data_IF_403533802029
#
_entry.id   IF_403533802029
#
_cell.length_a   1.000
_cell.length_b   1.000
_cell.length_c   1.000
_cell.angle_alpha   90.00
_cell.angle_beta   90.00
_cell.angle_gamma   90.00
#
_symmetry.space_group_name_H-M   'P 1'
#
loop_
_entity.id
_entity.type
_entity.pdbx_description
1 polymer ?
#
# COMPACT_ATOMS: atom_id res chain seq x y z
N UNK A 1 -11.52 1.22 -23.82
CA UNK A 1 -11.17 2.35 -23.80
C UNK A 1 -11.30 2.93 -21.92
N UNK A 2 -12.49 3.09 -21.68
CA UNK A 2 -12.81 3.25 -20.23
C UNK A 2 -12.25 2.80 -19.39
N UNK A 3 -11.93 1.48 -19.23
CA UNK A 3 -11.80 0.69 -18.06
C UNK A 3 -10.20 1.43 -17.68
N UNK A 4 -9.61 1.44 -18.84
CA UNK A 4 -8.02 2.04 -18.50
C UNK A 4 -7.25 3.44 -18.36
N UNK A 5 -8.33 4.12 -18.67
CA UNK A 5 -8.70 5.50 -17.69
C UNK A 5 -8.69 5.70 -16.53
N UNK A 6 -9.77 4.70 -16.05
CA UNK A 6 -10.25 4.25 -14.58
C UNK A 6 -8.71 3.84 -13.78
N UNK A 7 -8.33 2.64 -14.54
CA UNK A 7 -6.95 2.17 -13.96
C UNK A 7 -5.74 2.89 -13.69
N UNK A 8 -5.79 4.19 -15.01
CA UNK A 8 -4.61 5.27 -14.47
C UNK A 8 -4.83 6.33 -13.99
N UNK A 9 -6.61 6.52 -13.68
CA UNK A 9 -6.72 7.57 -12.69
C UNK A 9 -6.63 7.17 -11.37
N UNK A 10 -7.03 5.47 -11.39
CA UNK A 10 -6.46 5.24 -9.70
C UNK A 10 -4.99 4.87 -9.65
N UNK A 11 -3.95 5.01 -10.48
CA UNK A 11 -2.49 4.97 -10.57
C UNK A 11 -2.15 6.64 -10.13
N UNK A 12 -2.85 6.83 -10.21
CA UNK A 12 -2.53 9.07 -10.29
C UNK A 12 -2.74 8.99 -8.67
N UNK A 13 -4.11 8.58 -8.13
CA UNK A 13 -4.77 9.18 -6.72
C UNK A 13 -4.18 8.02 -5.91
N UNK A 14 -2.93 6.57 -6.08
CA UNK A 14 -2.22 6.20 -4.93
C UNK A 14 -0.98 7.00 -5.22
N UNK A 15 -0.48 7.55 -6.15
CA UNK A 15 0.98 8.31 -6.38
C UNK A 15 0.17 9.39 -5.65
N UNK A 16 -0.50 10.08 -5.88
CA UNK A 16 -0.60 11.65 -5.06
C UNK A 16 -0.80 11.34 -3.61
N UNK A 17 -1.42 10.07 -2.74
CA UNK A 17 -1.59 9.70 -1.98
C UNK A 17 -0.08 9.63 -0.78
N UNK A 18 0.48 9.02 -2.03
CA UNK A 18 2.03 8.76 -1.74
C UNK A 18 2.94 9.96 -1.80
N UNK A 19 2.49 10.89 -2.36
CA UNK A 19 3.60 12.23 -2.18
C UNK A 19 3.15 13.08 -0.99
N UNK A 20 1.76 12.90 -0.59
CA UNK A 20 1.23 13.52 0.71
C UNK A 20 2.00 13.13 2.09
N UNK A 21 1.84 11.52 2.09
CA UNK A 21 2.49 10.89 3.17
C UNK A 21 4.36 11.32 3.17
N UNK A 22 4.75 11.39 2.18
CA UNK A 22 6.31 11.50 1.52
C UNK A 22 6.76 13.20 2.12
N UNK A 23 5.82 13.83 1.72
CA UNK A 23 5.58 15.41 2.04
C UNK A 23 5.66 16.23 3.13
N UNK A 24 4.47 15.25 3.74
CA UNK A 24 4.08 15.20 5.39
C UNK A 24 5.57 14.88 6.17
N UNK A 25 6.09 13.30 6.19
CA UNK A 25 7.35 12.99 6.83
C UNK A 25 8.84 14.31 6.36
N UNK A 26 8.87 14.84 5.14
CA UNK A 26 10.09 15.71 5.03
C UNK A 26 9.54 16.92 6.14
N UNK A 27 8.28 17.33 6.16
CA UNK A 27 7.95 18.66 6.89
C UNK A 27 8.27 18.51 8.23
N UNK A 28 8.17 17.35 8.66
CA UNK A 28 8.51 16.85 10.03
C UNK A 28 9.79 16.09 10.65
N UNK A 29 10.94 16.05 9.46
CA UNK A 29 12.01 15.54 9.65
C UNK A 29 12.70 15.93 10.74
N UNK A 30 12.91 17.40 11.34
CA UNK A 30 13.91 17.85 12.35
C UNK A 30 12.49 18.01 13.96
N UNK A 31 11.65 17.68 13.64
CA UNK A 31 10.59 17.09 14.68
C UNK A 31 11.39 16.06 15.70
N UNK A 32 11.55 16.28 17.11
CA UNK A 32 12.04 15.92 18.12
C UNK A 32 11.21 14.57 18.51
N UNK A 33 11.44 12.94 18.42
CA UNK A 33 10.58 11.79 18.69
C UNK A 33 9.70 12.02 17.65
N UNK A 34 9.35 12.48 16.11
CA UNK A 34 8.83 12.41 15.10
C UNK A 34 8.65 10.75 14.67
N UNK A 35 7.66 9.73 14.23
CA UNK A 35 7.77 8.39 13.42
C UNK A 35 6.92 9.02 12.49
N UNK A 36 8.01 8.48 11.33
CA UNK A 36 7.63 8.32 9.79
C UNK A 36 6.57 7.27 9.26
N UNK A 37 6.06 8.16 8.75
CA UNK A 37 4.31 7.39 7.81
C UNK A 37 4.69 6.65 6.84
N UNK A 38 4.25 5.24 6.41
CA UNK A 38 4.24 4.25 4.95
C UNK A 38 3.47 3.90 4.60
N UNK A 39 2.98 4.66 2.70
CA UNK A 39 1.77 4.07 3.09
C UNK A 39 1.97 2.37 2.05
N UNK A 40 1.39 1.41 2.64
CA UNK A 40 1.14 -0.10 2.49
C UNK A 40 0.32 0.42 0.70
N UNK A 41 0.24 -0.56 -0.16
CA UNK A 41 -0.44 -0.69 -1.25
C UNK A 41 -1.16 -1.97 -1.44
N UNK A 42 -2.60 -1.87 -1.88
CA UNK A 42 -2.79 -3.43 -2.07
C UNK A 42 -3.55 -3.68 -3.23
N UNK A 43 -3.27 -4.75 -4.05
CA UNK A 43 -3.80 -5.12 -5.67
C UNK A 43 -5.51 -5.37 -5.38
N UNK A 44 -6.08 -4.97 -6.27
CA UNK A 44 -7.30 -5.81 -6.27
C UNK A 44 -7.24 -7.11 -6.56
N UNK A 45 -8.40 -7.85 -6.13
CA UNK A 45 -8.88 -8.99 -6.95
C UNK A 45 -8.73 -9.31 -8.11
N UNK A 46 -7.79 -10.11 -8.77
CA UNK A 46 -7.65 -10.32 -10.35
C UNK A 46 -9.39 -11.12 -10.72
N UNK A 47 -9.88 -10.47 -11.86
CA UNK A 47 -11.54 -11.14 -12.83
C UNK A 47 -10.36 -12.34 -13.56
N UNK A 48 -11.49 -12.85 -13.34
CA UNK A 48 -11.24 -14.15 -14.44
C UNK A 48 -11.65 -14.26 -15.31
N UNK A 49 -11.10 -14.08 -17.11
CA UNK A 49 -11.77 -13.61 -18.32
C UNK A 49 -11.79 -14.93 -19.20
N UNK A 50 -12.94 -15.02 -19.72
CA UNK A 50 -13.57 -16.28 -20.36
C UNK A 50 -13.65 -15.57 -21.88
N UNK A 51 -13.34 -16.36 -23.05
CA UNK A 51 -13.85 -15.56 -24.42
C UNK A 51 -15.56 -15.89 -24.46
N UNK A 52 -15.98 -14.93 -24.87
CA UNK A 52 -17.37 -14.83 -25.01
C UNK A 52 -17.37 -15.65 -26.92
N UNK A 53 -16.82 -15.37 -27.59
CA UNK A 53 -16.93 -15.65 -29.13
C UNK A 53 -15.94 -16.95 -29.28
N UNK A 54 -16.62 -18.15 -29.71
CA UNK A 54 -16.04 -19.45 -30.11
C UNK A 54 -15.56 -19.70 -31.81
N UNK A 55 -14.57 -18.47 -31.76
CA UNK A 55 -14.09 -18.89 -33.56
C UNK A 55 -13.00 -20.35 -33.34
N UNK A 56 -13.84 -21.43 -33.44
CA UNK A 56 -13.03 -22.42 -33.65
C UNK A 56 -12.91 -23.88 -33.04
N UNK A 57 -12.98 -23.56 -31.48
CA UNK A 57 -12.91 -24.55 -30.23
C UNK A 57 -13.99 -24.87 -29.61
N UNK A 58 -14.29 -26.14 -30.54
CA UNK A 58 -15.69 -26.93 -29.86
C UNK A 58 -17.18 -26.72 -29.53
N UNK A 59 -17.85 -27.12 -30.33
CA UNK A 59 -19.30 -26.83 -30.23
C UNK A 59 -19.63 -28.11 -28.93
N UNK A 60 -19.73 -27.65 -27.47
CA UNK A 60 -20.68 -28.65 -26.26
C UNK A 60 -21.80 -28.57 -26.88
N UNK A 61 -22.28 -29.58 -26.50
CA UNK A 61 -23.68 -29.67 -26.31
C UNK A 61 -25.01 -29.36 -25.55
N UNK A 62 -25.90 -28.48 -25.87
CA UNK A 62 -26.67 -28.17 -24.50
C UNK A 62 -27.03 -28.78 -23.56
N UNK A 63 -26.12 -28.46 -22.25
CA UNK A 63 -26.45 -28.39 -20.76
C UNK A 63 -24.68 -28.97 -20.38
N UNK A 64 -23.83 -28.62 -20.88
CA UNK A 64 -22.17 -28.30 -20.20
C UNK A 64 -22.16 -26.62 -19.55
N UNK A 65 -22.56 -27.12 -18.51
CA UNK A 65 -21.87 -25.95 -17.50
C UNK A 65 -20.35 -25.16 -18.29
N UNK A 66 -20.23 -24.56 -18.50
CA UNK A 66 -18.86 -23.21 -18.93
C UNK A 66 -17.36 -24.23 -19.32
N UNK A 67 -17.30 -24.62 -20.27
CA UNK A 67 -16.37 -24.78 -20.85
C UNK A 67 -15.71 -23.23 -22.08
N UNK A 68 -16.28 -22.03 -21.79
CA UNK A 68 -15.42 -21.11 -22.65
C UNK A 68 -13.82 -21.09 -21.95
N UNK A 69 -12.82 -20.75 -22.97
CA UNK A 69 -11.49 -21.29 -22.09
C UNK A 69 -10.75 -19.93 -21.88
N UNK A 70 -10.47 -20.41 -20.47
CA UNK A 70 -9.89 -19.02 -19.79
C UNK A 70 -8.69 -18.41 -20.22
N UNK A 71 -8.86 -17.45 -20.71
CA UNK A 71 -7.91 -16.53 -21.33
C UNK A 71 -6.75 -16.18 -20.53
N UNK A 72 -7.09 -15.91 -19.51
CA UNK A 72 -6.00 -15.23 -18.01
C UNK A 72 -7.03 -14.67 -17.08
N UNK A 73 -6.14 -13.48 -16.12
CA UNK A 73 -6.48 -13.08 -15.49
C UNK A 73 -6.65 -11.63 -15.35
N UNK A 74 -7.43 -10.72 -15.25
CA UNK A 74 -7.25 -9.15 -15.06
C UNK A 74 -6.94 -8.44 -14.03
N UNK A 75 -6.20 -7.57 -13.88
CA UNK A 75 -6.18 -6.74 -13.15
C UNK A 75 -6.89 -5.16 -12.80
N UNK A 76 -7.17 -5.14 -11.68
CA UNK A 76 -8.70 -4.16 -11.40
C UNK A 76 -7.27 -2.69 -11.43
N UNK A 77 -6.10 -2.95 -10.78
CA UNK A 77 -5.40 -1.73 -10.05
C UNK A 77 -5.15 -2.17 -8.60
N UNK A 78 -5.21 -0.70 -7.94
CA UNK A 78 -4.91 -1.00 -6.62
C UNK A 78 -5.25 -0.05 -5.79
N UNK A 79 -5.33 -0.23 -4.46
CA UNK A 79 -6.07 0.54 -3.39
C UNK A 79 -5.00 1.10 -2.40
N UNK A 80 -4.96 2.10 -1.78
CA UNK A 80 -4.12 2.36 -0.45
C UNK A 80 -4.83 1.78 0.66
N UNK A 81 -4.10 0.55 1.47
CA UNK A 81 -4.59 -0.15 2.06
C UNK A 81 -4.77 0.58 3.49
N UNK A 82 -3.49 1.14 3.81
CA UNK A 82 -3.06 0.92 5.12
C UNK A 82 -1.78 2.81 5.20
N UNK A 83 -1.87 3.56 6.05
CA UNK A 83 -1.36 4.45 6.33
C UNK A 83 -0.23 3.82 7.18
N UNK A 84 1.01 3.23 7.47
CA UNK A 84 1.46 2.54 8.79
C UNK A 84 2.65 3.46 9.12
N UNK A 85 2.56 3.69 10.76
CA UNK A 85 4.04 3.98 11.42
C UNK A 85 4.76 3.95 11.87
N UNK A 86 5.97 3.64 11.69
CA UNK A 86 7.35 2.98 11.51
C UNK A 86 7.57 3.36 12.80
N UNK A 87 7.53 2.71 13.74
CA UNK A 87 8.50 2.35 15.03
C UNK A 87 9.51 2.29 15.24
N UNK A 88 10.77 2.82 14.55
CA UNK A 88 11.88 2.85 14.68
C UNK A 88 12.51 3.82 15.28
N UNK A 89 13.60 3.69 15.95
CA UNK A 89 14.55 4.20 16.98
C UNK A 89 15.63 5.35 16.00
N UNK A 90 15.16 6.51 15.57
CA UNK A 90 16.19 7.28 14.72
C UNK A 90 17.84 7.78 15.53
N UNK A 91 18.51 8.25 15.05
CA UNK A 91 19.65 8.93 15.47
C UNK A 91 19.68 9.50 16.52
N UNK A 92 20.22 9.50 17.84
CA UNK A 92 20.56 10.26 18.83
C UNK A 92 21.30 11.13 18.65
N UNK A 93 20.93 12.70 19.24
CA UNK A 93 21.35 14.12 19.09
C UNK A 93 21.79 14.54 20.55
N UNK A 94 22.89 14.42 21.17
CA UNK A 94 22.96 14.99 22.60
C UNK A 94 23.29 16.63 22.43
N UNK A 95 22.32 17.07 23.39
CA UNK A 95 22.11 18.37 23.74
C UNK A 95 22.83 19.15 24.94
N UNK A 96 23.30 18.84 25.60
CA UNK A 96 24.32 18.89 26.89
C UNK A 96 23.71 19.70 27.86
N UNK A 97 21.91 19.32 27.65
CA UNK A 97 21.16 20.12 28.39
C UNK A 97 21.11 18.85 29.78
N UNK A 98 21.05 19.34 30.96
CA UNK A 98 20.59 18.18 31.83
C UNK A 98 19.37 17.93 32.43
N UNK A 99 18.76 19.06 31.50
CA UNK A 99 16.74 18.38 31.66
C UNK A 99 16.45 17.40 30.37
N UNK A 100 17.11 17.42 29.34
CA UNK A 100 16.68 16.46 27.89
C UNK A 100 17.16 15.50 28.22
N UNK A 101 15.67 14.02 28.17
CA UNK A 101 15.81 13.27 28.22
C UNK A 101 15.15 12.29 27.32
N UNK A 102 16.08 11.65 26.75
CA UNK A 102 15.26 10.23 25.95
C UNK A 102 15.26 9.11 26.19
N UNK A 103 14.26 8.31 25.87
CA UNK A 103 13.81 6.98 25.75
C UNK A 103 14.51 6.65 24.53
N UNK A 104 15.62 5.12 25.39
CA UNK A 104 15.98 4.55 24.32
C UNK A 104 15.37 2.76 24.23
N UNK A 105 14.59 2.59 23.42
CA UNK A 105 13.94 1.50 22.96
C UNK A 105 15.17 0.53 22.64
N UNK A 106 14.65 -0.82 23.35
CA UNK A 106 15.60 -2.18 22.91
C UNK A 106 15.30 -2.62 21.48
N UNK A 107 16.28 -2.64 21.00
CA UNK A 107 16.06 -3.03 18.78
C UNK A 107 15.44 -4.36 19.36
N UNK A 108 14.59 -4.53 18.24
CA UNK A 108 13.19 -5.36 18.64
C UNK A 108 12.23 -5.66 19.13
N UNK A 109 12.01 -4.85 20.01
CA UNK A 109 10.83 -4.64 20.72
C UNK A 109 9.32 -4.08 19.74
N UNK A 110 8.18 -5.18 20.21
CA UNK A 110 7.21 -5.08 19.33
C UNK A 110 6.29 -3.83 19.96
N UNK A 111 6.57 -3.35 21.45
CA UNK A 111 5.89 -2.26 21.49
C UNK A 111 7.50 -1.34 22.20
N UNK A 112 6.75 -0.42 21.69
CA UNK A 112 7.51 1.42 21.69
C UNK A 112 7.22 1.97 22.95
N UNK A 113 8.26 2.39 23.76
CA UNK A 113 7.90 2.91 25.29
C UNK A 113 7.67 4.54 24.80
N UNK A 114 6.38 5.13 25.41
CA UNK A 114 6.08 6.03 25.47
C UNK A 114 6.30 7.34 26.77
N UNK A 115 6.78 8.44 26.83
CA UNK A 115 6.44 8.50 28.28
C UNK A 115 4.76 8.82 28.80
N UNK A 116 4.80 8.68 29.59
CA UNK A 116 3.12 8.91 30.15
C UNK A 116 2.76 10.19 30.28
N UNK A 117 1.55 10.57 29.97
CA UNK A 117 1.10 11.99 29.88
C UNK A 117 0.66 12.21 31.46
#
# INVERSE_FOLDING_TARGET
MLRGIYTGANGMIIQQTRMDVISNNLANVDKTAFKRDTTIFKTFPELLLHRFDEDGVGKVPMGSFDTAPVIGKLGLGGEVNEVYTRFEQGAVKKTENPFDLMLQDKPGSEHPAFFPL
#
